data_IF_593006247965
#
_entry.id   IF_593006247965
#
_cell.length_a   1.000
_cell.length_b   1.000
_cell.length_c   1.000
_cell.angle_alpha   90.00
_cell.angle_beta   90.00
_cell.angle_gamma   90.00
#
_symmetry.space_group_name_H-M   'P 1'
#
loop_
_entity.id
_entity.type
_entity.pdbx_description
1 polymer ?
#
# COMPACT_ATOMS: atom_id res chain seq x y z
N UNK A 1 4.70 -6.44 18.61
CA UNK A 1 3.59 -7.38 19.10
C UNK A 1 2.20 -6.83 18.11
N UNK A 2 1.78 -5.77 19.14
CA UNK A 2 0.09 -5.23 18.82
C UNK A 2 0.29 -4.72 17.11
N UNK A 3 1.56 -4.46 16.29
CA UNK A 3 0.75 -3.94 14.88
C UNK A 3 1.17 -5.17 14.34
N UNK A 4 1.73 -6.44 14.71
CA UNK A 4 1.81 -7.85 13.68
C UNK A 4 0.58 -8.52 13.81
N UNK A 5 0.24 -8.20 15.32
CA UNK A 5 -1.29 -9.24 15.05
C UNK A 5 -2.43 -8.21 14.88
N UNK A 6 -2.35 -6.76 14.98
CA UNK A 6 -3.29 -5.83 14.60
C UNK A 6 -3.60 -5.93 13.07
N UNK A 7 -2.43 -5.92 11.99
CA UNK A 7 -2.40 -5.96 10.40
C UNK A 7 -3.20 -7.35 10.66
N UNK A 8 -2.91 -8.86 10.92
CA UNK A 8 -3.76 -9.67 10.32
C UNK A 8 -5.15 -9.58 10.54
N UNK A 9 -5.42 -8.95 12.09
CA UNK A 9 -6.95 -8.64 12.77
C UNK A 9 -7.55 -8.04 11.33
N UNK A 10 -6.75 -6.78 11.37
CA UNK A 10 -7.37 -6.06 10.06
C UNK A 10 -7.43 -6.34 8.64
N UNK A 11 -6.43 -7.61 8.67
CA UNK A 11 -6.85 -8.09 6.87
C UNK A 11 -8.30 -9.08 7.06
N UNK A 12 -8.71 -9.61 8.35
CA UNK A 12 -9.62 -10.44 8.23
C UNK A 12 -10.99 -9.68 8.39
N UNK A 13 -10.94 -8.40 8.88
CA UNK A 13 -12.00 -7.40 8.38
C UNK A 13 -11.95 -6.68 6.96
N UNK A 14 -11.43 -6.65 6.07
CA UNK A 14 -10.91 -6.43 4.90
C UNK A 14 -12.60 -6.32 4.10
N UNK A 15 -12.98 -8.29 4.04
CA UNK A 15 -14.34 -8.35 3.67
C UNK A 15 -15.50 -7.51 3.60
N UNK A 16 -15.78 -6.75 4.55
CA UNK A 16 -16.49 -5.57 5.28
C UNK A 16 -16.58 -4.13 4.75
N UNK A 17 -15.55 -4.21 3.41
CA UNK A 17 -15.59 -3.01 3.30
C UNK A 17 -16.00 -2.70 1.91
N UNK A 18 -15.36 -4.11 1.55
CA UNK A 18 -16.08 -4.15 -0.42
C UNK A 18 -17.33 -4.58 -0.44
N UNK A 19 -18.37 -4.80 0.41
CA UNK A 19 -19.66 -5.25 -0.30
C UNK A 19 -20.54 -4.11 0.48
N UNK A 20 -20.85 -2.83 0.12
CA UNK A 20 -22.09 -1.89 0.41
C UNK A 20 -23.23 -2.52 1.08
N UNK A 21 -23.19 -3.53 2.10
CA UNK A 21 -23.99 -4.31 3.08
C UNK A 21 -23.61 -4.10 4.42
N UNK A 22 -22.90 -3.57 5.07
CA UNK A 22 -22.18 -3.01 6.07
C UNK A 22 -22.73 -2.08 7.17
N UNK A 23 -22.46 -2.16 8.08
CA UNK A 23 -22.76 -0.39 9.14
C UNK A 23 -21.50 0.17 8.54
N UNK A 24 -22.31 1.47 8.04
CA UNK A 24 -20.95 2.61 7.99
C UNK A 24 -20.41 2.79 8.54
N UNK A 25 -20.79 2.99 10.34
CA UNK A 25 -19.75 3.36 11.54
C UNK A 25 -18.63 2.18 11.54
N UNK A 26 -18.82 1.17 11.11
CA UNK A 26 -17.67 0.01 11.01
C UNK A 26 -16.61 0.39 10.16
N UNK A 27 -17.68 0.48 8.78
CA UNK A 27 -16.37 0.58 7.79
C UNK A 27 -15.58 1.75 8.10
N UNK A 28 -16.21 3.06 8.23
CA UNK A 28 -15.16 4.29 9.10
C UNK A 28 -14.58 4.04 9.68
N UNK A 29 -14.64 3.16 10.82
CA UNK A 29 -13.87 2.63 12.05
C UNK A 29 -12.88 1.84 11.14
N UNK A 30 -12.93 0.61 10.27
CA UNK A 30 -11.75 0.15 9.47
C UNK A 30 -11.38 1.26 8.80
N UNK A 31 -11.43 1.35 7.67
CA UNK A 31 -10.79 2.26 7.17
C UNK A 31 -9.84 3.62 7.51
N UNK A 32 -10.31 4.01 8.96
CA UNK A 32 -10.12 4.71 9.98
C UNK A 32 -8.14 3.92 10.64
N UNK A 33 -8.19 3.12 10.81
CA UNK A 33 -7.69 2.05 11.36
C UNK A 33 -6.62 1.46 10.73
N UNK A 34 -7.06 1.49 9.61
CA UNK A 34 -6.19 0.81 7.80
C UNK A 34 -5.01 2.58 8.16
N UNK A 35 -5.93 3.34 7.21
CA UNK A 35 -4.86 4.21 7.18
C UNK A 35 -4.15 5.00 8.57
N UNK A 36 -4.33 4.30 9.84
CA UNK A 36 -3.51 4.97 10.65
C UNK A 36 -2.40 4.09 10.56
N UNK A 37 -3.05 2.58 10.40
CA UNK A 37 -1.81 1.86 10.15
C UNK A 37 -0.85 1.60 8.87
N UNK A 38 -1.08 2.46 8.42
CA UNK A 38 -0.13 2.92 7.00
C UNK A 38 0.49 3.79 7.21
N UNK A 39 -0.44 5.29 7.75
CA UNK A 39 0.63 5.89 8.62
C UNK A 39 1.85 5.79 9.64
N UNK A 40 1.73 4.96 10.32
CA UNK A 40 2.43 4.29 10.94
C UNK A 40 3.69 3.68 10.67
N UNK A 41 3.51 2.57 9.83
CA UNK A 41 4.54 2.03 8.92
C UNK A 41 5.23 2.99 8.00
N UNK A 42 4.70 4.12 7.56
CA UNK A 42 5.16 5.15 6.46
C UNK A 42 6.02 5.85 7.38
N UNK A 43 5.97 6.39 8.61
CA UNK A 43 6.71 6.79 9.59
C UNK A 43 7.52 5.78 9.85
N UNK A 44 7.70 5.01 10.31
CA UNK A 44 8.95 3.81 10.86
C UNK A 44 9.83 4.16 9.25
N UNK A 45 9.31 3.71 8.26
CA UNK A 45 10.07 3.77 6.80
C UNK A 45 10.98 5.01 6.85
N UNK A 46 10.34 5.94 7.01
CA UNK A 46 11.31 7.25 6.64
C UNK A 46 12.21 7.53 7.65
N UNK A 47 11.61 6.88 8.97
CA UNK A 47 13.15 6.60 10.19
C UNK A 47 14.49 6.33 9.91
N UNK A 48 13.96 4.89 9.41
CA UNK A 48 14.76 3.78 8.74
C UNK A 48 16.25 4.45 7.38
N UNK A 49 15.08 5.43 6.59
CA UNK A 49 15.85 5.93 5.30
C UNK A 49 16.45 7.54 6.20
N UNK A 50 16.21 7.75 7.07
CA UNK A 50 16.79 9.11 7.33
C UNK A 50 18.09 8.79 8.31
N UNK A 51 18.54 7.97 9.18
CA UNK A 51 19.28 7.29 9.95
C UNK A 51 20.49 6.70 8.95
N UNK A 52 19.89 5.71 7.76
CA UNK A 52 20.76 5.35 6.57
C UNK A 52 21.76 6.44 6.01
N UNK A 53 20.85 7.53 5.57
CA UNK A 53 21.17 8.64 4.90
C UNK A 53 22.40 9.62 6.07
N UNK A 54 22.35 9.52 7.51
CA UNK A 54 23.39 9.70 8.22
C UNK A 54 24.50 8.94 8.36
N UNK A 55 24.87 7.67 8.21
CA UNK A 55 25.87 6.50 8.24
C UNK A 55 26.34 6.42 6.94
N UNK A 56 26.88 7.51 6.59
CA UNK A 56 28.24 7.81 6.38
C UNK A 56 29.03 7.91 6.99
N UNK A 57 29.13 7.81 8.43
CA UNK A 57 29.70 7.39 9.56
C UNK A 57 29.75 5.65 9.79
N UNK A 58 30.81 4.88 9.73
CA UNK A 58 30.68 3.75 10.37
C UNK A 58 30.54 3.89 11.74
N UNK A 59 29.41 3.12 12.29
CA UNK A 59 28.84 2.82 13.21
C UNK A 59 28.61 1.28 13.15
N UNK A 60 29.33 0.30 14.13
CA UNK A 60 29.29 -1.28 14.48
C UNK A 60 27.77 -1.15 14.57
N UNK A 61 26.69 -2.03 13.82
CA UNK A 61 25.08 -1.63 13.71
C UNK A 61 25.14 -2.95 15.13
N UNK A 62 25.27 -2.51 16.51
CA UNK A 62 23.94 -3.22 16.87
C UNK A 62 22.74 -3.53 16.89
N UNK A 63 22.46 -4.98 16.67
CA UNK A 63 20.93 -5.47 15.73
C UNK A 63 19.87 -4.62 16.87
N UNK A 64 19.38 -3.41 16.40
CA UNK A 64 18.27 -3.21 16.66
C UNK A 64 16.71 -3.93 15.79
N UNK A 65 15.86 -4.38 17.13
CA UNK A 65 14.73 -4.98 16.92
C UNK A 65 14.21 -4.20 15.41
N UNK A 66 14.52 -5.14 14.00
CA UNK A 66 13.93 -4.59 13.16
C UNK A 66 12.27 -3.44 13.11
N UNK A 67 12.31 -2.98 12.61
CA UNK A 67 10.73 -2.52 12.90
C UNK A 67 9.92 -3.22 12.22
N UNK A 68 8.32 -3.66 13.39
CA UNK A 68 7.67 -4.45 13.08
C UNK A 68 6.59 -4.11 11.84
N UNK A 69 6.50 -2.68 11.47
CA UNK A 69 5.18 -2.46 10.59
C UNK A 69 5.69 -3.00 8.91
N UNK A 70 7.20 -2.44 8.70
CA UNK A 70 7.62 -2.78 7.26
C UNK A 70 7.13 -4.32 6.51
N UNK A 71 8.07 -4.95 7.58
CA UNK A 71 7.64 -6.53 6.37
C UNK A 71 6.18 -7.04 6.64
N UNK A 72 5.14 -6.52 7.66
CA UNK A 72 3.39 -6.44 7.58
C UNK A 72 3.12 -6.26 6.25
N UNK A 73 3.39 -4.73 6.04
CA UNK A 73 3.24 -4.20 4.85
C UNK A 73 4.07 -5.10 3.40
N UNK A 74 4.68 -5.37 3.46
CA UNK A 74 5.52 -6.02 2.61
C UNK A 74 4.51 -7.65 2.48
N UNK A 75 4.68 -8.36 3.42
CA UNK A 75 4.01 -9.59 3.32
C UNK A 75 2.22 -9.45 3.21
N UNK A 76 1.59 -8.54 3.12
CA UNK A 76 0.20 -8.20 2.86
C UNK A 76 0.48 -7.42 1.73
N UNK A 77 1.15 -6.96 1.05
CA UNK A 77 1.17 -5.63 -0.15
C UNK A 77 0.06 -6.07 -0.75
N UNK A 78 -0.47 -7.45 -1.63
CA UNK A 78 -1.08 -7.24 -2.41
C UNK A 78 -2.75 -7.92 -1.52
N UNK A 79 -2.83 -7.92 -0.51
CA UNK A 79 -4.23 -7.93 0.46
C UNK A 79 -4.27 -6.34 0.52
N UNK A 80 -3.53 -5.85 0.81
CA UNK A 80 -4.13 -4.17 1.33
C UNK A 80 -4.40 -3.67 -0.23
N UNK A 81 -3.56 -3.83 -1.12
CA UNK A 81 -3.52 -3.65 -2.83
C UNK A 81 -5.25 -3.66 -3.26
N UNK A 82 -5.61 -4.78 -3.28
CA UNK A 82 -6.73 -5.49 -3.66
C UNK A 82 -8.27 -4.81 -2.90
N UNK A 83 -8.13 -4.85 -1.01
CA UNK A 83 -8.96 -4.30 -0.23
C UNK A 83 -9.39 -2.76 -0.70
N UNK A 84 -7.97 -1.99 -0.78
CA UNK A 84 -8.05 -0.68 -0.76
C UNK A 84 -8.96 -0.23 -2.65
N UNK A 85 -8.31 -0.63 -3.14
CA UNK A 85 -8.91 -0.33 -4.22
C UNK A 85 -10.24 -0.42 -5.09
N UNK A 86 -10.91 -1.42 -4.23
CA UNK A 86 -12.05 -2.01 -4.33
C UNK A 86 -13.19 -0.66 -3.86
N UNK A 87 -12.99 -0.06 -2.71
CA UNK A 87 -13.85 1.28 -2.54
C UNK A 87 -13.41 2.10 -3.40
N UNK A 88 -12.27 2.41 -4.05
CA UNK A 88 -11.98 2.96 -5.36
C UNK A 88 -12.39 2.89 -6.81
N UNK A 89 -12.27 1.72 -7.15
CA UNK A 89 -12.52 1.44 -8.36
C UNK A 89 -13.51 2.11 -9.44
N UNK A 90 -14.42 2.78 -8.79
CA UNK A 90 -15.85 3.44 -9.37
C UNK A 90 -16.58 2.66 -9.62
N UNK A 91 -16.87 1.20 -8.97
CA UNK A 91 -17.71 -0.08 -9.65
C UNK A 91 -19.13 0.62 -8.33
N UNK A 92 -19.41 1.51 -7.74
CA UNK A 92 -20.10 1.56 -7.05
C UNK A 92 -20.48 1.08 -5.81
N UNK A 93 -19.12 0.42 -5.67
CA UNK A 93 -19.47 -0.47 -4.05
C UNK A 93 -19.03 0.57 -2.55
N UNK A 94 -19.07 1.66 -2.24
CA UNK A 94 -18.62 2.86 -1.47
C UNK A 94 -19.26 3.89 -1.45
N UNK A 95 -20.40 4.08 -0.94
CA UNK A 95 -21.16 5.63 -1.55
C UNK A 95 -20.64 6.51 -0.42
N UNK A 96 -20.11 6.45 1.01
CA UNK A 96 -19.56 6.87 2.09
C UNK A 96 -18.30 7.69 2.08
N UNK A 97 -18.59 8.68 1.39
CA UNK A 97 -17.46 9.72 1.28
C UNK A 97 -16.23 10.03 2.28
N UNK A 98 -16.44 9.72 3.45
CA UNK A 98 -15.45 9.39 4.61
C UNK A 98 -14.28 8.29 4.33
N UNK A 99 -15.50 6.75 4.46
CA UNK A 99 -14.48 5.47 3.64
C UNK A 99 -13.59 5.68 2.84
N UNK A 100 -14.15 6.79 1.42
CA UNK A 100 -13.41 6.52 0.46
C UNK A 100 -12.20 7.09 0.49
N UNK A 101 -12.10 8.69 1.17
CA UNK A 101 -11.21 9.74 1.34
C UNK A 101 -10.01 8.76 2.60
N UNK A 102 -10.79 7.95 2.97
CA UNK A 102 -9.66 7.07 4.29
C UNK A 102 -9.03 6.05 3.53
N UNK A 103 -9.84 5.49 2.90
CA UNK A 103 -8.81 4.33 1.73
C UNK A 103 -7.38 4.94 0.64
N UNK A 104 -8.40 5.81 -0.09
CA UNK A 104 -7.44 6.79 -0.31
C UNK A 104 -6.07 7.39 0.24
N UNK A 105 -6.28 8.02 1.07
CA UNK A 105 -5.40 8.02 2.13
C UNK A 105 -4.35 7.06 2.52
N UNK A 106 -4.93 6.15 2.68
CA UNK A 106 -4.11 4.57 3.34
C UNK A 106 -3.28 4.46 2.04
N UNK A 107 -4.25 3.83 0.62
CA UNK A 107 -3.19 3.73 -0.67
C UNK A 107 -2.33 4.90 -0.60
N UNK A 108 -2.14 6.02 -0.85
CA UNK A 108 -1.14 7.08 -1.00
C UNK A 108 -0.04 6.64 0.21
N UNK A 109 -0.08 6.55 1.20
CA UNK A 109 0.54 6.21 2.32
C UNK A 109 1.24 4.50 1.89
N UNK A 110 0.74 4.20 1.70
CA UNK A 110 1.36 3.07 0.89
C UNK A 110 2.03 2.99 0.15
N UNK A 111 2.19 3.81 -1.43
CA UNK A 111 2.78 3.94 -2.13
C UNK A 111 3.64 5.01 -2.13
N UNK A 112 4.08 5.59 -0.88
CA UNK A 112 5.39 6.65 -0.55
C UNK A 112 5.79 6.02 0.33
N UNK A 113 5.61 4.06 0.52
CA UNK A 113 6.64 3.43 0.98
C UNK A 113 7.45 2.67 -0.36
N UNK A 114 8.71 3.36 -0.37
CA UNK A 114 9.76 3.34 -1.40
C UNK A 114 10.04 1.76 -1.56
N UNK A 115 9.55 0.88 -1.58
CA UNK A 115 9.77 -0.74 -1.59
C UNK A 115 9.29 -1.10 -2.78
N UNK A 116 9.95 -2.03 -3.61
CA UNK A 116 9.78 -2.28 -5.15
C UNK A 116 8.66 -3.77 -4.59
N UNK A 117 8.59 -3.99 -3.47
CA UNK A 117 7.97 -5.30 -3.40
C UNK A 117 6.12 -4.84 -3.20
N UNK A 118 6.31 -3.31 -2.87
CA UNK A 118 5.18 -2.83 -2.78
C UNK A 118 4.83 -2.43 -3.93
N UNK A 119 5.80 -1.40 -4.67
CA UNK A 119 5.07 -1.05 -6.04
C UNK A 119 4.46 -2.41 -7.12
N UNK A 120 5.25 -3.52 -6.82
CA UNK A 120 5.06 -4.84 -7.49
C UNK A 120 4.35 -4.91 -7.77
N UNK A 121 3.35 -5.14 -6.28
CA UNK A 121 2.53 -6.10 -5.70
C UNK A 121 0.69 -4.70 -6.07
N UNK A 122 1.42 -3.68 -6.31
CA UNK A 122 0.31 -2.60 -6.55
C UNK A 122 0.03 -2.31 -8.20
N UNK A 123 1.01 -2.74 -8.90
CA UNK A 123 0.92 -2.86 -10.41
C UNK A 123 0.16 -4.34 -10.68
N UNK A 124 0.58 -5.67 -9.81
CA UNK A 124 -0.13 -6.77 -10.01
C UNK A 124 -1.25 -6.78 -9.96
N UNK A 125 -2.27 -5.96 -9.08
CA UNK A 125 -3.57 -5.85 -9.18
C UNK A 125 -3.83 -4.84 -9.76
N UNK A 126 -3.34 -4.15 -10.81
CA UNK A 126 -3.83 -3.50 -11.37
C UNK A 126 -4.32 -1.94 -11.17
N UNK A 127 -3.99 -1.37 -10.13
CA UNK A 127 -4.45 -0.38 -9.10
C UNK A 127 -4.62 0.73 -10.16
N UNK A 128 -3.26 1.05 -10.83
CA UNK A 128 -3.37 2.40 -11.85
C UNK A 128 -4.74 2.38 -12.52
N UNK A 129 -5.14 1.16 -13.26
CA UNK A 129 -6.12 1.30 -14.01
C UNK A 129 -7.43 1.55 -13.48
N UNK A 130 -7.33 0.95 -12.27
CA UNK A 130 -8.38 1.02 -11.17
C UNK A 130 -8.61 2.64 -10.54
N UNK A 131 -8.00 3.05 -10.60
CA UNK A 131 -7.55 4.31 -10.04
C UNK A 131 -8.13 5.46 -11.12
N UNK A 132 -7.71 5.14 -12.72
CA UNK A 132 -8.29 5.57 -13.57
C UNK A 132 -9.84 5.78 -13.60
N UNK A 133 -10.19 4.54 -13.94
CA UNK A 133 -12.17 4.51 -13.83
C UNK A 133 -12.43 4.63 -12.70
N UNK A 134 -11.49 4.74 -11.57
CA UNK A 134 -12.59 5.51 -9.76
C UNK A 134 -12.51 6.98 -10.31
N UNK A 135 -11.55 7.63 -10.84
CA UNK A 135 -11.62 8.84 -10.76
C UNK A 135 -12.12 9.39 -11.61
N UNK A 136 -12.83 8.93 -13.21
CA UNK A 136 -13.55 9.06 -13.84
C UNK A 136 -15.29 9.72 -13.58
N UNK A 137 -15.63 8.55 -12.02
CA UNK A 137 -16.75 8.27 -11.49
C UNK A 137 -16.71 9.51 -9.89
N UNK A 138 -15.68 9.87 -9.44
CA UNK A 138 -15.49 11.05 -8.36
C UNK A 138 -15.53 12.20 -8.33
N UNK A 139 -16.23 12.30 -7.54
CA UNK A 139 -16.22 13.93 -7.23
C UNK A 139 -16.28 14.56 -5.79
N UNK A 140 -15.46 13.83 -4.88
CA UNK A 140 -15.21 14.23 -3.85
C UNK A 140 -13.47 14.84 -3.88
N UNK A 141 -13.68 16.58 -3.58
CA UNK A 141 -11.85 16.51 -4.04
C UNK A 141 -10.98 15.90 -3.30
N UNK A 142 -11.19 15.83 -1.65
CA UNK A 142 -10.14 15.10 -0.99
C UNK A 142 -9.49 13.22 -1.55
N UNK A 143 -10.65 12.83 -2.21
CA UNK A 143 -10.40 11.60 -2.70
C UNK A 143 -10.04 11.78 -4.10
N UNK A 144 -9.88 12.79 -5.21
CA UNK A 144 -9.55 13.20 -6.53
C UNK A 144 -7.56 13.36 -6.38
N UNK A 145 -7.66 14.41 -5.33
CA UNK A 145 -6.32 14.67 -4.61
C UNK A 145 -5.34 13.56 -4.49
N UNK A 146 -5.62 12.91 -3.17
CA UNK A 146 -5.28 11.47 -3.30
C UNK A 146 -4.71 10.46 -4.06
N UNK A 147 -5.49 10.51 -5.60
CA UNK A 147 -5.98 9.51 -6.28
C UNK A 147 -4.54 9.76 -7.33
N UNK A 148 -4.54 11.29 -7.68
CA UNK A 148 -3.91 11.67 -8.64
C UNK A 148 -2.42 11.86 -8.24
N UNK A 149 -2.05 12.12 -6.51
CA UNK A 149 -1.28 11.55 -6.24
C UNK A 149 -0.38 10.42 -6.17
N UNK A 150 -1.38 9.77 -5.94
CA UNK A 150 -1.02 7.93 -6.03
C UNK A 150 -0.23 7.71 -7.69
N UNK A 151 -0.91 8.12 -8.55
CA UNK A 151 -0.67 8.36 -9.94
C UNK A 151 0.68 8.95 -10.19
N UNK A 152 0.38 10.19 -9.99
CA UNK A 152 2.27 10.47 -9.61
C UNK A 152 3.60 9.76 -9.03
N UNK A 153 2.86 9.40 -7.77
CA UNK A 153 4.16 8.22 -7.65
C UNK A 153 4.15 6.99 -7.70
N UNK A 154 3.07 6.49 -8.53
CA UNK A 154 3.43 5.56 -9.77
C UNK A 154 4.44 5.47 -10.44
N UNK A 155 3.75 6.70 -11.22
CA UNK A 155 4.52 7.37 -12.74
C UNK A 155 6.03 7.46 -12.46
N UNK A 156 6.55 8.29 -11.41
CA UNK A 156 7.85 8.57 -10.79
C UNK A 156 8.66 7.81 -10.68
N UNK A 157 8.70 6.68 -10.40
CA UNK A 157 9.00 5.02 -10.28
C UNK A 157 9.86 4.64 -11.44
N UNK A 158 9.47 4.93 -12.65
CA UNK A 158 9.44 4.74 -13.48
C UNK A 158 8.36 2.53 -14.16
N UNK A 159 7.32 2.77 -14.71
CA UNK A 159 6.16 2.21 -14.69
C UNK A 159 7.41 1.07 -15.17
N UNK A 160 7.30 -0.17 -14.24
CA UNK A 160 7.26 -1.77 -14.05
C UNK A 160 7.41 -1.79 -15.38
N UNK A 161 8.16 -2.08 -16.23
CA UNK A 161 8.39 -2.46 -17.96
C UNK A 161 7.16 -3.90 -17.83
N UNK A 162 6.13 -4.17 -18.42
CA UNK A 162 5.13 -4.80 -18.30
C UNK A 162 5.44 -6.24 -19.23
N UNK A 163 6.26 -7.20 -18.55
CA UNK A 163 6.21 -8.80 -19.12
C UNK A 163 4.95 -9.29 -19.12
N UNK A 164 4.06 -8.67 -20.06
CA UNK A 164 2.70 -9.57 -20.56
C UNK A 164 3.31 -10.48 -21.12
N UNK A 165 3.64 -11.63 -20.33
CA UNK A 165 3.52 -13.09 -20.68
C UNK A 165 2.65 -13.61 -19.85
N UNK A 166 1.69 -14.45 -19.99
CA UNK A 166 0.62 -15.54 -19.84
C UNK A 166 1.07 -16.68 -20.13
N UNK A 167 2.01 -17.05 -19.06
CA UNK A 167 1.72 -18.79 -19.25
C UNK A 167 2.90 -19.09 -17.62
N UNK A 168 2.21 -20.03 -16.95
CA UNK A 168 2.78 -19.94 -15.80
C UNK A 168 4.41 -19.91 -15.74
N UNK A 169 4.53 -18.78 -14.61
CA UNK A 169 5.92 -18.56 -14.20
C UNK A 169 5.94 -18.39 -12.64
N UNK A 170 6.41 -19.85 -12.26
CA UNK A 170 7.20 -19.84 -10.82
C UNK A 170 8.40 -19.23 -10.87
N UNK A 171 8.37 -17.66 -9.87
CA UNK A 171 8.77 -16.78 -9.81
C UNK A 171 10.07 -17.32 -9.10
N UNK A 172 11.44 -17.52 -10.01
CA UNK A 172 12.68 -17.73 -9.37
C UNK A 172 12.98 -16.11 -9.43
N UNK A 173 13.12 -15.70 -8.53
CA UNK A 173 13.59 -14.79 -7.91
C UNK A 173 15.63 -14.87 -8.25
N UNK A 174 16.25 -14.47 -9.62
CA UNK A 174 17.34 -14.40 -9.77
C UNK A 174 18.19 -13.09 -9.39
N UNK A 175 18.42 -13.64 -8.01
CA UNK A 175 19.40 -12.21 -7.29
C UNK A 175 20.66 -12.44 -7.74
N UNK A 176 21.21 -11.53 -8.74
CA UNK A 176 22.73 -11.76 -8.75
C UNK A 176 23.27 -10.97 -7.90
N UNK A 177 23.80 -12.13 -7.25
CA UNK A 177 25.38 -11.36 -6.35
C UNK A 177 26.31 -11.00 -6.77
N UNK A 178 26.09 -9.33 -6.10
CA UNK A 178 26.82 -8.30 -5.95
C UNK A 178 28.30 -8.63 -5.33
N UNK A 179 28.57 -9.45 -6.03
CA UNK A 179 30.12 -10.11 -5.60
C UNK A 179 30.88 -10.56 -6.78
N UNK A 180 31.73 -9.50 -7.36
CA UNK A 180 32.94 -9.52 -8.10
C UNK A 180 33.34 -8.41 -8.26
N UNK A 181 34.62 -8.46 -7.57
CA UNK A 181 36.46 -8.42 -7.37
C UNK A 181 36.83 -8.51 -6.15
#
# INVERSE_FOLDING_TARGET
ALVANGGAALLRLLPLMGRGGGNVEMRRGIAGAMRNCMRAAAMEYAEQNAKEADVGKVVEQKESPAPYALPCIRACANTLAEALTGPLSGSGTEHDDVVRERVAGALLLLTEVEEEDVRAALWQKNVPELLKKGYELEEHPAVCDAMERIAESLMAAGGIERKTNVEDVEVECSVKPFFAL
#
